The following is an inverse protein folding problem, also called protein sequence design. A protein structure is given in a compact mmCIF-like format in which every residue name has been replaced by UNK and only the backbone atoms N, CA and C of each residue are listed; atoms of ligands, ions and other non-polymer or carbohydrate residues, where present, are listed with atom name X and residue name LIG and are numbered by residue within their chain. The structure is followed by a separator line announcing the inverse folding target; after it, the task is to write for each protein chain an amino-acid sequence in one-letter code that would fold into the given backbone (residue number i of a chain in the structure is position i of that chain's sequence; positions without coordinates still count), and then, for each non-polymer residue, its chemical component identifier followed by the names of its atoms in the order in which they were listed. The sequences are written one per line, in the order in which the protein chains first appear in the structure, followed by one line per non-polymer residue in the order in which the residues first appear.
data_IF_806167709840
#
_entry.id   IF_806167709840
#
_cell.length_a   1.000
_cell.length_b   1.000
_cell.length_c   1.000
_cell.angle_alpha   90.00
_cell.angle_beta   90.00
_cell.angle_gamma   90.00
#
_symmetry.space_group_name_H-M   'P 1'
#
loop_
_entity.id
_entity.type
_entity.pdbx_description
1 polymer ?
#
# COMPACT_ATOMS: atom_id res chain seq x y z
N UNK A 1 2.00 -16.49 -23.21
CA UNK A 1 0.75 -15.90 -22.84
C UNK A 1 0.88 -15.02 -22.19
N UNK A 2 0.75 -13.54 -22.39
CA UNK A 2 1.10 -12.35 -21.73
C UNK A 2 0.98 -12.35 -19.89
N UNK A 3 2.32 -12.16 -19.21
CA UNK A 3 1.69 -11.82 -17.75
C UNK A 3 1.60 -10.84 -17.59
N UNK A 4 0.65 -10.27 -17.20
CA UNK A 4 0.26 -9.10 -16.23
C UNK A 4 0.73 -8.54 -15.15
N UNK A 5 1.38 -7.74 -14.72
CA UNK A 5 2.32 -7.35 -13.78
C UNK A 5 1.89 -6.18 -13.09
N UNK A 6 1.26 -5.98 -11.79
CA UNK A 6 1.71 -5.24 -11.59
C UNK A 6 2.32 -4.30 -10.20
N UNK A 7 2.73 -2.83 -10.60
CA UNK A 7 3.66 -2.82 -9.46
C UNK A 7 2.91 -1.59 -8.93
N UNK A 8 3.12 -1.93 -7.46
CA UNK A 8 2.63 -1.24 -6.33
C UNK A 8 4.03 -0.14 -6.11
N UNK A 9 3.51 1.47 -5.75
CA UNK A 9 4.47 2.19 -4.99
C UNK A 9 3.89 1.99 -3.74
N UNK A 10 4.49 2.00 -3.19
CA UNK A 10 4.49 2.56 -1.25
C UNK A 10 5.51 3.70 -1.06
N UNK A 11 4.86 5.03 -0.88
CA UNK A 11 5.77 6.06 -0.33
C UNK A 11 6.49 5.29 1.46
N UNK A 12 7.95 5.10 1.36
CA UNK A 12 8.66 4.86 2.80
C UNK A 12 9.40 5.94 2.62
N UNK A 13 9.81 6.60 4.13
CA UNK A 13 11.05 7.66 4.29
C UNK A 13 12.27 6.98 4.69
N UNK A 14 13.17 6.80 3.41
CA UNK A 14 14.32 5.91 3.31
C UNK A 14 15.25 7.44 2.58
N UNK A 15 16.35 7.68 3.77
CA UNK A 15 17.98 8.18 3.29
C UNK A 15 18.80 7.24 2.98
N UNK A 16 19.25 7.63 2.24
CA UNK A 16 20.28 7.32 1.23
C UNK A 16 21.83 6.96 2.36
N UNK A 17 21.81 5.95 2.98
CA UNK A 17 22.87 6.02 4.09
C UNK A 17 24.20 5.84 3.28
N UNK A 18 25.29 6.90 3.10
CA UNK A 18 26.97 6.54 2.46
C UNK A 18 26.74 5.84 3.97
N UNK A 19 27.86 4.58 2.80
CA UNK A 19 28.13 3.53 4.10
C UNK A 19 30.01 4.02 4.53
N UNK A 20 30.37 5.22 4.33
CA UNK A 20 31.41 5.90 4.65
C UNK A 20 31.42 6.46 6.02
N UNK A 21 30.10 6.96 6.40
CA UNK A 21 29.75 8.35 7.31
C UNK A 21 28.91 7.51 8.53
N UNK A 22 29.23 7.03 9.63
CA UNK A 22 28.73 7.19 11.00
C UNK A 22 26.93 6.87 11.16
N UNK A 23 26.99 5.07 11.91
CA UNK A 23 25.72 4.75 12.08
C UNK A 23 24.86 6.33 12.40
N UNK A 24 23.70 6.20 11.27
CA UNK A 24 23.15 7.49 11.54
C UNK A 24 21.91 6.69 12.92
N UNK A 25 21.72 7.28 14.06
CA UNK A 25 20.80 6.79 14.63
C UNK A 25 18.93 7.02 14.48
N UNK A 26 18.57 6.02 15.18
CA UNK A 26 17.17 6.52 14.99
C UNK A 26 16.87 7.84 15.76
N UNK A 27 17.79 8.27 16.88
CA UNK A 27 17.47 9.47 17.62
C UNK A 27 18.10 10.55 16.73
N UNK A 28 18.66 10.47 15.95
CA UNK A 28 19.40 11.74 15.13
C UNK A 28 17.89 11.31 14.00
N UNK A 29 17.60 11.17 13.62
CA UNK A 29 16.74 10.72 12.26
C UNK A 29 15.19 11.33 12.43
N UNK A 30 14.98 11.26 14.14
CA UNK A 30 13.73 11.81 14.32
C UNK A 30 14.00 13.13 14.95
N UNK A 31 15.29 13.89 15.54
CA UNK A 31 15.75 15.29 15.81
C UNK A 31 15.61 15.80 14.63
N UNK A 32 16.09 15.10 13.22
CA UNK A 32 15.82 15.79 11.87
C UNK A 32 14.89 16.39 11.47
N UNK A 33 13.75 14.88 11.51
CA UNK A 33 12.33 15.22 11.24
C UNK A 33 11.93 16.12 11.97
N UNK A 34 12.40 16.61 13.09
CA UNK A 34 11.18 17.73 14.20
C UNK A 34 12.14 18.59 13.54
N UNK A 35 12.84 19.02 13.49
CA UNK A 35 13.87 20.00 13.13
C UNK A 35 13.07 20.36 11.70
N UNK A 36 13.22 19.78 10.64
CA UNK A 36 12.61 20.24 9.45
C UNK A 36 11.39 20.57 9.12
N UNK A 37 10.45 19.36 10.17
CA UNK A 37 8.80 20.18 10.39
C UNK A 37 8.84 21.50 10.81
N UNK A 38 9.47 21.64 12.18
CA UNK A 38 9.42 23.17 12.78
C UNK A 38 10.19 24.27 11.39
N UNK A 39 11.01 24.10 11.12
CA UNK A 39 11.23 25.02 9.41
C UNK A 39 10.11 24.96 8.95
N UNK A 40 9.52 24.33 8.79
CA UNK A 40 8.48 24.67 7.63
C UNK A 40 8.81 23.97 6.45
N UNK A 41 10.15 23.46 6.11
CA UNK A 41 11.22 23.03 5.16
C UNK A 41 10.40 22.17 4.70
N UNK A 42 9.65 21.72 3.60
CA UNK A 42 9.15 20.91 2.38
C UNK A 42 10.41 20.23 1.92
N UNK A 43 10.88 19.38 1.36
CA UNK A 43 11.38 18.77 0.69
C UNK A 43 11.27 18.88 -0.44
N UNK A 44 11.37 19.27 -1.58
CA UNK A 44 11.33 20.00 -3.04
C UNK A 44 11.28 18.01 -3.73
N UNK A 45 11.63 17.04 -2.72
CA UNK A 45 11.43 16.12 -3.13
C UNK A 45 10.22 14.91 -2.73
N UNK A 46 9.71 14.24 -3.21
CA UNK A 46 8.94 13.69 -3.09
C UNK A 46 9.33 12.67 -1.92
N UNK A 47 8.70 12.19 -0.67
CA UNK A 47 10.02 11.22 0.15
C UNK A 47 10.19 9.52 -1.16
N UNK A 48 10.92 9.35 -0.44
CA UNK A 48 11.41 7.80 -1.56
C UNK A 48 10.26 7.35 -1.81
N UNK A 49 9.77 6.93 -2.95
CA UNK A 49 9.06 5.86 -3.33
C UNK A 49 9.23 4.35 -3.77
N UNK A 50 9.08 3.54 -2.31
CA UNK A 50 9.69 2.46 -2.93
C UNK A 50 8.49 1.64 -3.73
N UNK A 51 9.01 1.24 -5.15
CA UNK A 51 8.30 0.41 -6.08
C UNK A 51 8.60 -1.00 -6.05
N UNK A 52 7.13 -1.46 -5.42
CA UNK A 52 6.90 -3.26 -6.08
C UNK A 52 6.67 -3.37 -7.07
N UNK A 53 7.45 -4.07 -7.71
CA UNK A 53 6.53 -5.35 -8.56
C UNK A 53 6.06 -6.93 -8.33
N UNK A 54 5.01 -7.00 -8.44
CA UNK A 54 3.65 -7.72 -8.21
C UNK A 54 3.39 -8.77 -9.13
N UNK A 55 3.87 -9.89 -9.41
CA UNK A 55 2.50 -10.52 -10.21
C UNK A 55 1.07 -10.45 -10.36
N UNK A 56 0.39 -10.01 -10.82
CA UNK A 56 -1.21 -10.05 -10.53
C UNK A 56 -1.50 -11.24 -9.84
N UNK A 57 -1.61 -12.38 -10.69
CA UNK A 57 -1.63 -13.39 -9.99
C UNK A 57 -1.30 -13.86 -8.95
N UNK A 58 -0.29 -12.97 -8.27
CA UNK A 58 0.09 -13.06 -6.28
C UNK A 58 -1.08 -12.53 -5.90
N UNK A 59 -1.58 -11.26 -6.53
CA UNK A 59 -2.75 -10.63 -5.72
C UNK A 59 -3.73 -11.59 -5.32
N UNK A 60 -3.86 -12.35 -6.24
CA UNK A 60 -5.34 -13.03 -6.59
C UNK A 60 -5.22 -14.36 -6.01
N UNK A 61 -3.94 -14.92 -5.48
CA UNK A 61 -3.59 -16.56 -5.17
C UNK A 61 -3.99 -17.28 -5.87
N UNK A 62 -3.35 -17.42 -6.87
CA UNK A 62 -3.10 -18.07 -8.25
C UNK A 62 -1.66 -18.81 -8.09
N UNK A 63 -1.08 -17.90 -7.43
CA UNK A 63 0.09 -18.67 -7.39
C UNK A 63 0.65 -19.14 -6.01
N UNK A 64 1.72 -19.64 -5.41
CA UNK A 64 2.09 -20.28 -4.17
C UNK A 64 2.61 -18.86 -3.46
N UNK A 65 2.49 -18.88 -1.67
CA UNK A 65 2.60 -17.78 -1.26
C UNK A 65 4.41 -18.66 -0.67
N UNK A 66 5.11 -17.75 -0.57
CA UNK A 66 5.33 -16.25 -0.54
C UNK A 66 5.51 -16.05 -1.83
N UNK A 67 4.96 -14.36 -1.95
CA UNK A 67 4.96 -13.72 -3.59
C UNK A 67 6.14 -13.24 -3.57
N UNK A 68 6.80 -13.62 -5.05
CA UNK A 68 8.02 -13.20 -5.33
C UNK A 68 7.82 -11.57 -5.77
N UNK A 69 8.27 -10.63 -5.36
CA UNK A 69 8.76 -9.03 -5.68
C UNK A 69 10.17 -8.36 -6.16
N UNK A 70 9.92 -8.31 -6.93
CA UNK A 70 10.72 -7.50 -7.65
C UNK A 70 11.73 -7.49 -8.95
N UNK A 71 12.60 -7.77 -9.70
CA UNK A 71 13.19 -8.02 -11.13
C UNK A 71 14.10 -9.25 -10.71
N UNK A 72 14.24 -9.43 -9.57
CA UNK A 72 15.99 -10.40 -10.02
C UNK A 72 15.63 -11.39 -8.21
N UNK A 73 13.99 -11.92 -8.66
CA UNK A 73 14.19 -12.86 -7.59
C UNK A 73 14.56 -13.38 -6.27
N UNK A 74 15.24 -12.22 -5.22
CA UNK A 74 15.95 -12.09 -4.45
C UNK A 74 14.86 -11.46 -3.60
N UNK A 75 13.23 -11.37 -3.47
CA UNK A 75 12.91 -10.62 -2.44
C UNK A 75 11.30 -11.32 -2.32
N UNK A 76 10.92 -11.70 -1.53
CA UNK A 76 9.58 -12.39 -0.92
C UNK A 76 8.76 -11.75 -0.15
N UNK A 77 7.53 -11.13 -0.09
CA UNK A 77 6.38 -10.95 1.32
C UNK A 77 4.93 -11.73 1.06
N UNK A 78 4.66 -11.78 1.97
CA UNK A 78 3.23 -12.40 2.16
C UNK A 78 2.71 -11.74 1.41
N UNK A 79 1.30 -12.80 0.66
CA UNK A 79 0.85 -12.39 -0.66
C UNK A 79 -0.17 -11.30 0.32
N UNK A 80 -0.66 -11.82 1.66
CA UNK A 80 -1.55 -10.64 2.21
C UNK A 80 -0.87 -9.02 2.88
N UNK A 81 0.66 -9.34 2.72
CA UNK A 81 1.39 -7.76 3.21
C UNK A 81 1.09 -7.30 1.52
N UNK A 82 0.96 -8.46 0.96
CA UNK A 82 0.81 -7.53 -0.56
C UNK A 82 0.01 -6.89 -1.30
N UNK A 83 -1.33 -7.69 -0.64
CA UNK A 83 -2.71 -7.27 -0.59
C UNK A 83 -3.35 -6.06 -0.13
N UNK A 84 -2.42 -6.35 1.06
CA UNK A 84 -2.56 -4.64 2.46
C UNK A 84 -1.81 -3.21 2.01
N UNK A 85 -0.52 -3.45 0.91
CA UNK A 85 0.02 -2.35 0.96
C UNK A 85 -0.36 -2.36 -0.33
N UNK A 86 -1.32 -2.89 -1.66
CA UNK A 86 -2.46 -2.56 -2.75
C UNK A 86 -3.29 -1.84 -2.32
N UNK A 87 -4.00 -1.81 -0.86
CA UNK A 87 -5.12 -1.51 -0.88
C UNK A 87 -5.56 0.14 -1.40
N UNK A 88 -4.14 0.95 -0.77
CA UNK A 88 -4.69 2.31 -0.35
C UNK A 88 -3.14 2.74 -0.73
N UNK A 89 -2.34 2.36 -2.30
CA UNK A 89 -1.11 2.56 -3.09
C UNK A 89 -1.71 3.17 -4.32
N UNK A 90 -0.67 3.84 -4.39
CA UNK A 90 -0.63 4.12 -6.07
C UNK A 90 -0.01 3.25 -6.86
N UNK A 91 -0.92 2.12 -7.93
CA UNK A 91 -0.55 1.43 -8.69
C UNK A 91 -0.55 1.57 -10.19
N UNK A 92 0.61 0.84 -10.89
CA UNK A 92 0.50 1.07 -12.77
C UNK A 92 0.67 -0.48 -12.87
N UNK A 93 -0.10 -0.48 -14.23
CA UNK A 93 -0.56 -1.80 -14.51
C UNK A 93 0.74 -2.08 -15.41
N UNK A 94 1.49 -2.73 -15.64
CA UNK A 94 2.76 -2.96 -16.85
C UNK A 94 2.28 -4.58 -17.34
N UNK A 95 2.48 -4.47 -18.44
CA UNK A 95 1.89 -5.68 -19.30
C UNK A 95 3.74 -6.10 -19.69
N UNK A 96 3.60 -7.21 -19.80
CA UNK A 96 5.51 -8.00 -20.26
C UNK A 96 4.82 -8.90 -20.95
N UNK A 97 5.92 -8.99 -22.11
CA UNK A 97 6.52 -9.96 -22.58
C UNK A 97 7.03 -11.58 -22.14
N UNK A 98 6.78 -12.81 -22.62
CA UNK A 98 7.57 -13.89 -21.56
C UNK A 98 9.06 -13.31 -21.58
N UNK A 99 9.89 -12.42 -22.52
CA UNK A 99 11.03 -12.07 -22.12
C UNK A 99 10.88 -11.02 -21.03
N UNK A 100 10.47 -10.67 -20.19
CA UNK A 100 10.06 -9.55 -19.72
C UNK A 100 9.91 -8.34 -20.07
N UNK A 101 9.94 -8.08 -21.59
CA UNK A 101 10.41 -6.84 -22.36
C UNK A 101 8.64 -6.19 -21.77
N UNK A 102 8.79 -4.98 -21.67
CA UNK A 102 7.36 -3.70 -21.44
C UNK A 102 6.75 -3.57 -22.76
N UNK A 103 5.22 -4.32 -23.00
CA UNK A 103 4.88 -4.29 -24.38
C UNK A 103 3.85 -2.99 -23.77
N UNK A 104 3.49 -2.98 -22.80
CA UNK A 104 2.42 -1.75 -22.43
C UNK A 104 2.91 -1.53 -20.58
N UNK A 105 2.36 -0.01 -20.42
CA UNK A 105 2.64 0.90 -19.43
C UNK A 105 1.63 1.19 -18.91
N UNK A 106 0.57 1.21 -18.19
CA UNK A 106 -0.58 2.12 -17.86
C UNK A 106 -0.53 3.27 -17.27
N UNK A 107 -1.24 4.01 -16.80
CA UNK A 107 -1.06 5.64 -16.10
C UNK A 107 -1.41 4.88 -14.71
N UNK A 108 -0.30 5.21 -13.55
CA UNK A 108 -0.48 5.46 -12.26
C UNK A 108 -1.89 5.99 -12.05
N UNK A 109 -2.06 5.15 -10.90
CA UNK A 109 -3.80 5.10 -10.43
C UNK A 109 -3.53 4.85 -8.84
N UNK A 110 -4.25 5.70 -8.04
CA UNK A 110 -4.67 5.41 -6.59
C UNK A 110 -5.99 3.98 -6.55
N UNK A 111 -5.30 3.28 -6.42
CA UNK A 111 -6.59 1.92 -5.64
C UNK A 111 -7.87 2.90 -5.23
N UNK A 112 -7.38 3.70 -4.34
CA UNK A 112 -8.45 4.46 -3.26
C UNK A 112 -8.03 5.59 -3.82
N UNK A 113 -9.05 6.32 -4.81
CA UNK A 113 -8.90 8.14 -4.85
C UNK A 113 -9.48 8.68 -3.64
N UNK A 114 -8.06 10.00 -3.97
CA UNK A 114 -8.40 11.02 -3.08
C UNK A 114 -10.12 11.15 -2.80
N UNK A 115 -10.96 11.53 -3.64
CA UNK A 115 -12.58 11.79 -3.91
C UNK A 115 -12.80 10.64 -2.92
N UNK A 116 -12.85 9.10 -3.21
CA UNK A 116 -13.03 8.19 -2.46
C UNK A 116 -12.77 7.78 -0.88
N UNK A 117 -11.36 8.22 -0.69
CA UNK A 117 -10.81 8.60 0.80
C UNK A 117 -11.41 9.97 1.11
N UNK A 118 -11.45 11.15 1.07
CA UNK A 118 -12.01 12.09 1.91
C UNK A 118 -13.93 11.60 2.05
N UNK A 119 -14.58 10.53 1.28
CA UNK A 119 -16.21 10.58 1.06
C UNK A 119 -15.63 9.45 2.32
N UNK A 120 -15.11 8.64 3.04
CA UNK A 120 -15.12 7.37 3.81
C UNK A 120 -14.37 8.37 4.77
N UNK A 121 -13.81 9.10 5.03
CA UNK A 121 -13.76 9.82 6.23
C UNK A 121 -14.25 10.39 6.94
N UNK A 122 -15.37 11.05 5.92
CA UNK A 122 -16.62 12.17 5.86
C UNK A 122 -18.07 10.87 6.70
N UNK A 123 -17.56 9.24 6.77
CA UNK A 123 -18.71 8.68 7.12
C UNK A 123 -18.14 7.68 8.24
N UNK A 124 -16.64 7.64 7.97
CA UNK A 124 -16.36 6.24 9.26
C UNK A 124 -15.67 7.37 10.46
N UNK A 125 -15.12 8.64 9.63
CA UNK A 125 -14.59 9.72 11.04
C UNK A 125 -13.31 8.80 11.75
N UNK A 126 -13.40 7.58 11.94
CA UNK A 126 -11.90 6.57 13.15
C UNK A 126 -12.12 5.34 12.34
N UNK A 127 -11.49 4.20 12.43
CA UNK A 127 -10.82 3.56 12.41
C UNK A 127 -12.29 2.67 12.29
N UNK A 128 -12.59 2.17 11.57
CA UNK A 128 -13.88 1.27 11.69
C UNK A 128 -13.79 -0.22 12.72
N UNK A 129 -12.27 -0.41 12.86
CA UNK A 129 -12.39 -1.92 13.68
C UNK A 129 -12.97 -1.26 14.93
N UNK A 130 -13.65 -2.54 15.58
CA UNK A 130 -14.48 -2.38 16.71
C UNK A 130 -13.75 -2.09 18.40
N UNK A 131 -14.56 -1.51 18.48
CA UNK A 131 -13.29 -0.46 19.77
C UNK A 131 -12.51 0.37 19.60
N UNK A 132 -12.16 0.99 18.16
CA UNK A 132 -11.02 1.58 18.00
C UNK A 132 -11.65 2.74 17.53
N UNK A 133 -10.51 3.86 18.56
CA UNK A 133 -10.87 5.27 18.52
C UNK A 133 -9.82 6.26 17.69
N UNK A 134 -9.01 5.85 16.74
CA UNK A 134 -7.89 6.10 15.92
C UNK A 134 -8.42 6.67 15.35
N UNK A 135 -7.91 7.63 14.88
CA UNK A 135 -8.50 9.12 13.81
C UNK A 135 -7.37 9.35 12.89
N UNK A 136 -6.13 8.92 13.14
CA UNK A 136 -4.43 9.05 12.63
C UNK A 136 -4.13 8.40 11.93
N UNK A 137 -3.52 8.30 10.64
CA UNK A 137 -3.31 7.21 9.50
C UNK A 137 -3.77 6.20 9.25
N UNK A 138 -5.13 6.79 8.82
CA UNK A 138 -6.08 5.72 8.30
C UNK A 138 -6.11 5.27 6.89
N UNK A 139 -5.61 4.52 6.54
CA UNK A 139 -5.59 3.48 5.45
C UNK A 139 -6.83 3.12 4.69
N UNK A 140 -7.08 3.20 3.64
CA UNK A 140 -8.40 2.47 3.19
C UNK A 140 -8.39 1.32 2.47
N UNK A 141 -9.66 0.21 2.69
CA UNK A 141 -9.60 -1.01 2.97
C UNK A 141 -10.30 -1.17 2.10
N UNK A 142 -10.20 -2.02 1.15
CA UNK A 142 -11.65 -2.89 0.41
C UNK A 142 -12.17 -4.25 1.40
N UNK A 143 -13.27 -4.05 1.19
CA UNK A 143 -13.68 -5.15 1.93
C UNK A 143 -13.75 -6.26 1.13
N UNK A 144 -14.03 -6.50 -0.10
CA UNK A 144 -13.59 -7.36 -1.19
C UNK A 144 -12.57 -6.58 -2.11
N UNK A 145 -11.02 -7.57 -1.94
CA UNK A 145 -10.31 -6.89 -3.11
C UNK A 145 -10.27 -6.35 -3.99
N UNK A 146 -9.78 -5.21 -4.22
CA UNK A 146 -9.82 -4.60 -5.93
C UNK A 146 -9.39 -5.79 -6.54
N UNK A 147 -8.36 -6.97 -6.54
CA UNK A 147 -7.39 -7.69 -7.13
C UNK A 147 -8.19 -9.33 -7.66
N UNK A 148 -9.27 -9.40 -6.91
CA UNK A 148 -10.45 -10.00 -6.53
C UNK A 148 -11.71 -9.54 -7.23
N UNK A 149 -11.59 -8.59 -8.23
CA UNK A 149 -12.79 -8.05 -9.04
C UNK A 149 -13.79 -6.87 -7.91
N UNK A 150 -13.01 -6.59 -6.56
CA UNK A 150 -13.78 -5.81 -5.76
C UNK A 150 -13.89 -4.31 -6.45
N UNK A 151 -15.03 -3.97 -6.00
CA UNK A 151 -15.37 -2.35 -7.05
C UNK A 151 -14.57 -1.50 -5.77
N UNK A 152 -13.98 -0.34 -6.33
CA UNK A 152 -13.62 0.98 -5.36
C UNK A 152 -14.89 1.65 -5.65
N UNK A 153 -15.58 1.49 -4.36
CA UNK A 153 -16.87 2.31 -4.01
C UNK A 153 -17.19 2.61 -2.71
N UNK A 154 -17.71 3.32 -2.89
CA UNK A 154 -18.34 4.20 -1.04
C UNK A 154 -18.85 2.66 -0.07
N UNK A 155 -19.37 1.57 -1.28
CA UNK A 155 -20.14 0.28 -0.02
C UNK A 155 -18.98 -0.64 0.24
N UNK A 156 -18.04 -0.96 -0.75
CA UNK A 156 -17.25 -1.77 -1.13
C UNK A 156 -15.48 -1.01 0.16
N UNK A 157 -15.73 0.13 0.37
CA UNK A 157 -14.35 0.65 1.21
C UNK A 157 -14.89 1.01 2.46
N UNK A 158 -13.64 0.53 3.52
CA UNK A 158 -13.91 1.46 4.68
C UNK A 158 -12.52 1.78 5.53
N UNK A 159 -12.37 3.12 6.28
CA UNK A 159 -11.33 3.07 7.09
C UNK A 159 -10.83 2.20 7.89
N UNK A 160 -9.38 1.90 8.18
CA UNK A 160 -8.78 1.11 8.71
C UNK A 160 -7.77 1.69 9.44
N UNK A 161 -6.69 1.70 10.69
CA UNK A 161 -5.67 2.29 11.13
C UNK A 161 -4.62 0.62 10.83
N UNK A 162 -3.29 1.42 10.14
CA UNK A 162 -1.91 0.33 10.11
C UNK A 162 -2.23 -0.97 10.90
N UNK A 163 -2.50 -0.70 12.37
CA UNK A 163 -2.55 -1.78 12.90
C UNK A 163 -3.58 -2.88 12.59
N UNK A 164 -5.14 -2.13 12.64
CA UNK A 164 -6.28 -3.27 12.07
C UNK A 164 -6.29 -3.73 11.10
N UNK A 165 -5.76 -2.80 9.93
CA UNK A 165 -5.36 -3.02 8.57
C UNK A 165 -4.79 -4.47 8.48
N UNK A 166 -3.22 -4.33 9.04
CA UNK A 166 -3.03 -5.46 9.17
C UNK A 166 -3.49 -6.95 10.01
N UNK A 167 -4.36 -6.72 11.06
CA UNK A 167 -4.76 -7.96 11.45
C UNK A 167 -6.23 -8.34 10.39
N UNK A 168 -6.89 -7.47 9.35
CA UNK A 168 -7.69 -7.96 8.49
C UNK A 168 -7.20 -8.51 7.37
N UNK A 169 -5.69 -8.38 6.88
CA UNK A 169 -5.16 -8.98 5.94
C UNK A 169 -4.24 -9.94 6.36
N UNK A 170 -3.49 -9.92 7.66
CA UNK A 170 -1.98 -10.61 7.99
C UNK A 170 -2.77 -11.59 9.03
N UNK A 171 -3.79 -11.34 9.51
CA UNK A 171 -4.27 -12.30 10.57
C UNK A 171 -5.52 -12.70 10.32
N UNK A 172 -6.56 -12.58 9.27
CA UNK A 172 -7.46 -13.41 8.95
C UNK A 172 -8.82 -12.81 9.61
N UNK A 173 -9.29 -11.22 9.96
CA UNK A 173 -9.90 -11.12 10.91
C UNK A 173 -10.80 -10.65 9.45
N UNK A 174 -11.72 -11.60 9.74
CA UNK A 174 -13.34 -11.34 8.39
C UNK A 174 -13.48 -10.12 8.99
N UNK A 175 -14.37 -8.77 7.96
CA UNK A 175 -15.14 -7.57 7.47
C UNK A 175 -16.49 -8.28 7.09
N UNK A 176 -16.74 -8.04 7.88
CA UNK A 176 -18.83 -8.72 7.66
C UNK A 176 -19.45 -6.74 8.16
N UNK A 177 -20.27 -6.93 6.86
CA UNK A 177 -21.52 -5.77 6.54
C UNK A 177 -22.46 -5.97 7.75
N UNK A 178 -22.62 -4.70 8.48
CA UNK A 178 -23.89 -5.15 9.41
C UNK A 178 -25.20 -4.61 8.42
N UNK A 179 -26.43 -5.22 9.01
CA UNK A 179 -27.36 -4.77 7.57
C UNK A 179 -27.89 -3.56 7.66
N UNK A 180 -27.24 -2.70 8.08
CA UNK A 180 -27.43 -1.04 8.40
C UNK A 180 -26.33 -0.48 7.47
N UNK A 181 -25.69 -1.02 6.41
CA UNK A 181 -24.70 -0.46 5.87
C UNK A 181 -24.59 -0.32 4.44
#
# INVERSE_FOLDING_TARGET
GDVARVTVVAGVLHQQVDATKRAFNRADALVTLAQDYLRGERPDRAPIDITLTIPIDGLRGETADPVEVGELGESFVSRETARRLSCDAGVVEIVEDEHGAALSVGRKRRTISGALKRALHRRDKTCTFPGCANRIYLEGHHIRHWADGGETSLSNGLLLCSLHHRYVHEYGYAIELGPDQ
#
